data_IF_019155211089
#
_entry.id   IF_019155211089
#
_cell.length_a   1.000
_cell.length_b   1.000
_cell.length_c   1.000
_cell.angle_alpha   90.00
_cell.angle_beta   90.00
_cell.angle_gamma   90.00
#
_symmetry.space_group_name_H-M   'P 1'
#
loop_
_entity.id
_entity.type
_entity.pdbx_description
1 polymer ?
#
# COMPACT_ATOMS: atom_id res chain seq x y z
N UNK A 1 -22.79 57.46 -56.07
CA UNK A 1 -22.35 57.82 -54.50
C UNK A 1 -21.79 56.02 -54.89
N UNK A 2 -20.61 56.38 -54.27
CA UNK A 2 -19.80 54.50 -54.10
C UNK A 2 -19.70 54.15 -52.97
N UNK A 3 -20.02 53.25 -52.07
CA UNK A 3 -20.22 52.86 -50.73
C UNK A 3 -18.91 52.21 -50.30
N UNK A 4 -17.89 52.01 -49.67
CA UNK A 4 -16.70 51.31 -49.71
C UNK A 4 -17.25 50.74 -48.69
N UNK A 5 -17.35 49.05 -48.63
CA UNK A 5 -17.57 48.32 -47.45
C UNK A 5 -16.30 47.41 -47.12
N UNK A 6 -16.12 48.18 -45.87
CA UNK A 6 -14.94 48.06 -44.64
C UNK A 6 -15.43 46.63 -44.12
N UNK A 7 -14.21 45.78 -44.15
CA UNK A 7 -14.26 44.36 -43.77
C UNK A 7 -13.32 44.50 -42.55
N UNK A 8 -14.10 44.30 -41.85
CA UNK A 8 -13.24 43.71 -40.11
C UNK A 8 -12.88 42.65 -39.94
N UNK A 9 -11.39 42.39 -39.92
CA UNK A 9 -10.64 41.45 -39.85
C UNK A 9 -10.67 41.06 -38.10
N UNK A 10 -11.11 40.00 -38.05
CA UNK A 10 -11.46 39.31 -36.54
C UNK A 10 -10.29 38.38 -36.31
N UNK A 11 -9.11 39.09 -35.54
CA UNK A 11 -7.65 37.96 -35.08
C UNK A 11 -8.06 37.43 -33.88
N UNK A 12 -8.62 36.15 -34.05
CA UNK A 12 -8.92 35.19 -33.23
C UNK A 12 -7.73 34.76 -32.32
N UNK A 13 -7.32 35.12 -31.03
CA UNK A 13 -6.12 35.10 -29.80
C UNK A 13 -6.17 33.60 -29.72
N UNK A 14 -5.85 32.55 -30.15
CA UNK A 14 -6.31 30.81 -29.95
C UNK A 14 -5.18 31.20 -28.64
N UNK A 15 -4.97 31.31 -27.03
CA UNK A 15 -4.49 31.17 -26.54
C UNK A 15 -4.07 29.89 -26.00
N UNK A 16 -2.99 29.13 -26.46
CA UNK A 16 -2.98 28.34 -26.23
C UNK A 16 -2.40 27.59 -24.33
N UNK A 17 -3.77 27.34 -23.72
CA UNK A 17 -3.05 26.66 -22.85
C UNK A 17 -2.42 25.85 -22.27
N UNK A 18 -0.88 26.08 -22.12
CA UNK A 18 0.17 25.10 -21.76
C UNK A 18 -0.09 24.51 -20.15
N UNK A 19 -0.97 23.34 -20.08
CA UNK A 19 -0.94 22.57 -19.29
C UNK A 19 0.68 22.13 -18.82
N UNK A 20 0.89 22.84 -17.80
CA UNK A 20 2.33 22.36 -17.18
C UNK A 20 1.89 21.12 -16.58
N UNK A 21 1.28 19.60 -16.74
CA UNK A 21 1.53 18.37 -15.95
C UNK A 21 2.82 19.45 -15.03
N UNK A 22 2.37 19.00 -13.58
CA UNK A 22 3.50 18.78 -12.77
C UNK A 22 3.89 17.51 -12.43
N UNK A 23 4.75 17.47 -13.09
CA UNK A 23 6.04 16.10 -13.25
C UNK A 23 6.23 15.86 -11.57
N UNK A 24 4.92 15.15 -11.18
CA UNK A 24 5.16 14.66 -9.53
C UNK A 24 6.51 13.96 -9.70
N UNK A 25 7.43 14.72 -8.86
CA UNK A 25 8.73 14.03 -8.60
C UNK A 25 8.76 13.09 -7.90
N UNK A 26 9.51 11.36 -8.82
CA UNK A 26 9.17 10.40 -7.69
C UNK A 26 10.84 10.84 -6.74
N UNK A 27 10.13 10.36 -5.72
CA UNK A 27 11.12 10.40 -4.44
C UNK A 27 12.09 10.03 -5.14
N UNK A 28 13.11 10.73 -5.05
CA UNK A 28 14.65 10.41 -5.23
C UNK A 28 14.74 9.61 -3.83
N UNK A 29 14.71 8.04 -3.72
CA UNK A 29 14.14 7.69 -2.08
C UNK A 29 15.41 7.76 -1.23
N UNK A 30 15.32 8.10 -0.54
CA UNK A 30 16.15 7.81 0.67
C UNK A 30 16.16 6.02 1.12
N UNK A 31 15.17 5.91 0.28
CA UNK A 31 14.35 4.26 0.60
C UNK A 31 15.53 2.88 -0.41
N UNK A 32 16.26 3.52 -1.48
CA UNK A 32 16.80 2.89 -2.34
C UNK A 32 18.08 1.78 -1.50
N UNK A 33 18.59 2.39 -0.60
CA UNK A 33 19.91 1.91 0.39
C UNK A 33 19.42 2.74 1.59
N UNK A 34 20.45 1.50 2.28
CA UNK A 34 20.25 0.26 2.51
C UNK A 34 18.95 -0.66 2.48
N UNK A 35 19.27 -2.03 1.44
CA UNK A 35 18.27 -2.29 1.59
C UNK A 35 18.11 -4.16 2.66
N UNK A 36 17.73 -4.31 3.53
CA UNK A 36 17.52 -5.18 4.38
C UNK A 36 17.90 -6.87 3.52
N UNK A 37 18.82 -7.57 4.02
CA UNK A 37 18.72 -8.83 3.54
C UNK A 37 19.34 -8.85 2.20
N UNK A 38 19.32 -7.52 0.95
CA UNK A 38 19.89 -7.68 0.06
C UNK A 38 18.67 -7.90 -1.22
N UNK A 39 17.94 -7.75 -0.79
CA UNK A 39 16.11 -7.52 -1.30
C UNK A 39 15.75 -7.12 -2.23
N UNK A 40 15.70 -7.54 -3.86
CA UNK A 40 15.34 -6.43 -4.42
C UNK A 40 14.21 -5.47 -4.07
N UNK A 41 14.28 -4.27 -3.95
CA UNK A 41 13.35 -3.41 -4.30
C UNK A 41 12.41 -3.28 -5.50
N UNK A 42 10.96 -3.17 -5.34
CA UNK A 42 10.61 -3.39 -6.46
C UNK A 42 10.38 -2.09 -7.35
N UNK A 43 10.00 -1.07 -6.88
CA UNK A 43 9.81 0.46 -7.61
C UNK A 43 10.46 1.56 -6.73
N UNK A 44 10.31 2.79 -7.42
CA UNK A 44 10.20 4.17 -6.79
C UNK A 44 8.75 4.54 -5.99
N UNK A 45 9.09 5.09 -4.74
CA UNK A 45 8.37 5.73 -3.81
C UNK A 45 7.54 6.82 -4.64
N UNK A 46 5.82 6.58 -5.32
CA UNK A 46 5.17 7.41 -5.50
C UNK A 46 4.94 8.64 -4.53
N UNK A 47 5.18 10.10 -5.14
CA UNK A 47 3.86 11.11 -4.38
C UNK A 47 2.57 11.07 -4.06
N UNK A 48 1.96 11.09 -3.09
CA UNK A 48 0.71 11.03 -2.75
C UNK A 48 -0.10 12.15 -4.33
N UNK A 49 -1.10 12.22 -4.50
CA UNK A 49 -1.29 12.09 -5.58
C UNK A 49 -1.22 12.76 -7.14
N UNK A 50 -0.09 12.13 -7.55
CA UNK A 50 0.87 12.22 -8.56
C UNK A 50 0.55 11.97 -10.02
N UNK A 51 -0.64 11.00 -9.92
CA UNK A 51 -1.59 11.02 -11.37
C UNK A 51 -2.70 11.09 -10.84
N UNK A 52 -3.96 10.48 -11.67
CA UNK A 52 -5.52 10.68 -11.65
C UNK A 52 -5.98 9.49 -10.62
N UNK A 53 -5.38 8.28 -10.38
CA UNK A 53 -5.61 7.17 -9.36
C UNK A 53 -5.08 7.83 -8.44
N UNK A 54 -3.78 8.17 -8.05
CA UNK A 54 -3.76 8.29 -6.67
C UNK A 54 -4.40 9.74 -6.20
N UNK A 55 -4.70 10.87 -7.16
CA UNK A 55 -5.28 12.11 -6.75
C UNK A 55 -7.08 11.09 -6.08
N UNK A 56 -7.80 10.43 -7.22
CA UNK A 56 -8.53 9.75 -6.80
C UNK A 56 -9.54 8.90 -5.49
N UNK A 57 -7.85 7.90 -5.24
CA UNK A 57 -7.67 7.23 -4.06
C UNK A 57 -7.71 8.28 -3.11
N UNK A 58 -6.47 9.55 -2.88
CA UNK A 58 -6.84 10.25 -1.88
C UNK A 58 -7.78 11.14 -1.79
N UNK A 59 -8.84 11.66 -2.55
CA UNK A 59 -10.02 12.27 -2.10
C UNK A 59 -11.11 11.95 -2.20
N UNK A 60 -11.50 10.23 -2.59
CA UNK A 60 -12.45 9.63 -2.56
C UNK A 60 -12.40 8.46 -1.00
N UNK A 61 -11.58 8.24 -1.10
CA UNK A 61 -10.94 6.48 -0.39
C UNK A 61 -10.50 6.58 0.77
N UNK A 62 -9.35 7.95 0.91
CA UNK A 62 -8.30 7.88 2.14
C UNK A 62 -9.70 8.10 3.42
N UNK A 63 -10.11 9.25 2.78
CA UNK A 63 -11.07 9.92 4.42
C UNK A 63 -11.60 8.61 5.49
N UNK A 64 -12.34 7.30 4.07
CA UNK A 64 -12.58 6.60 4.61
C UNK A 64 -12.38 5.34 5.39
N UNK A 65 -10.98 4.67 4.99
CA UNK A 65 -9.62 4.35 5.55
C UNK A 65 -9.17 4.87 6.54
N UNK A 66 -9.24 6.25 6.96
CA UNK A 66 -9.00 6.82 7.80
C UNK A 66 -9.55 6.72 9.07
N UNK A 67 -11.28 6.61 8.27
CA UNK A 67 -12.73 6.40 9.70
C UNK A 67 -12.20 5.10 10.30
N UNK A 68 -12.16 3.59 9.00
CA UNK A 68 -11.68 2.72 9.43
C UNK A 68 -10.87 2.13 10.86
N UNK A 69 -9.57 3.17 10.36
CA UNK A 69 -8.29 3.15 11.39
C UNK A 69 -8.59 3.24 12.77
N UNK A 70 -9.51 4.66 12.66
CA UNK A 70 -9.81 5.31 13.40
C UNK A 70 -11.06 4.58 15.19
N UNK A 71 -11.32 3.76 14.16
CA UNK A 71 -12.82 3.05 15.01
C UNK A 71 -11.90 1.75 15.54
N UNK A 72 -11.48 1.19 14.32
CA UNK A 72 -11.03 -0.49 14.82
C UNK A 72 -9.29 -0.35 15.17
N UNK A 73 -8.45 0.37 14.50
CA UNK A 73 -7.12 0.35 14.81
C UNK A 73 -6.43 1.19 15.80
N UNK A 74 -6.94 1.59 16.96
CA UNK A 74 -6.38 2.38 17.44
C UNK A 74 -5.35 2.13 18.49
N UNK A 75 -4.09 3.15 18.70
CA UNK A 75 -3.25 2.75 19.59
C UNK A 75 -3.35 2.34 20.75
N UNK A 76 -2.42 1.30 20.92
CA UNK A 76 -3.03 0.31 22.25
C UNK A 76 -4.27 0.08 22.33
N UNK A 77 -5.15 -0.81 21.66
CA UNK A 77 -6.30 -0.70 21.96
C UNK A 77 -6.68 -2.38 21.49
N UNK A 78 -6.78 -3.49 21.75
CA UNK A 78 -6.29 -4.36 21.14
C UNK A 78 -7.36 -4.88 20.62
N UNK A 79 -7.32 -4.92 19.39
CA UNK A 79 -8.46 -4.90 18.09
C UNK A 79 -9.26 -5.89 18.41
N UNK A 80 -10.82 -5.92 18.63
CA UNK A 80 -11.98 -6.52 18.63
C UNK A 80 -12.54 -6.37 17.61
N UNK A 81 -12.59 -8.13 16.97
CA UNK A 81 -13.63 -8.29 15.72
C UNK A 81 -14.90 -7.74 15.06
N UNK A 82 -14.71 -6.64 15.25
CA UNK A 82 -16.04 -6.04 15.69
C UNK A 82 -16.72 -6.10 14.27
N UNK A 83 -16.20 -5.67 13.05
CA UNK A 83 -16.74 -5.58 11.52
C UNK A 83 -17.30 -6.53 10.42
N UNK A 84 -18.03 -6.25 9.36
CA UNK A 84 -18.56 -7.10 9.11
C UNK A 84 -17.55 -7.12 7.31
N UNK A 85 -16.39 -6.44 7.54
CA UNK A 85 -15.67 -6.56 6.17
C UNK A 85 -14.08 -7.32 6.34
N UNK A 86 -13.73 -7.92 7.69
CA UNK A 86 -12.91 -8.59 7.60
C UNK A 86 -12.38 -9.59 6.63
N UNK A 87 -11.20 -9.66 6.16
CA UNK A 87 -10.91 -10.69 5.20
C UNK A 87 -9.51 -11.19 6.61
N UNK A 88 -9.70 -13.02 5.76
CA UNK A 88 -8.54 -13.92 6.26
C UNK A 88 -7.13 -13.38 5.45
N UNK A 89 -6.45 -12.68 6.27
CA UNK A 89 -5.33 -12.02 5.74
C UNK A 89 -4.41 -13.18 4.73
N UNK A 90 -4.64 -14.29 5.50
CA UNK A 90 -3.97 -15.68 4.83
C UNK A 90 -4.44 -16.11 3.60
N UNK A 91 -5.27 -15.08 3.53
CA UNK A 91 -6.20 -16.21 2.40
C UNK A 91 -6.14 -15.12 0.98
N UNK A 92 -5.40 -13.79 0.67
CA UNK A 92 -5.50 -13.06 0.11
C UNK A 92 -5.69 -13.27 -1.45
N UNK A 93 -5.86 -14.57 -2.38
CA UNK A 93 -6.08 -14.78 -3.64
C UNK A 93 -7.03 -13.81 -4.66
N UNK A 94 -5.66 -13.89 -5.67
CA UNK A 94 -6.19 -12.84 -6.60
C UNK A 94 -7.33 -14.26 -7.52
N UNK A 95 -8.51 -13.99 -7.85
CA UNK A 95 -9.52 -14.75 -8.65
C UNK A 95 -9.32 -14.29 -10.73
N UNK A 96 -8.62 -13.43 -10.80
CA UNK A 96 -8.22 -12.96 -12.00
C UNK A 96 -7.04 -12.57 -11.97
N UNK A 97 -6.37 -12.27 -13.51
CA UNK A 97 -5.51 -11.61 -13.66
C UNK A 97 -5.73 -9.91 -13.85
N UNK A 98 -4.55 -9.27 -12.71
CA UNK A 98 -4.84 -7.76 -12.58
C UNK A 98 -4.89 -6.98 -13.47
N UNK A 99 -5.76 -6.25 -14.43
CA UNK A 99 -6.10 -5.09 -15.49
C UNK A 99 -5.03 -4.49 -15.18
N UNK A 100 -5.24 -3.98 -14.35
CA UNK A 100 -3.66 -2.53 -13.56
C UNK A 100 -2.81 -3.13 -13.00
N UNK A 101 -1.97 -2.52 -13.05
CA UNK A 101 -0.55 -2.58 -11.83
C UNK A 101 -1.17 -2.45 -10.50
N UNK A 102 -0.83 -3.22 -9.83
CA UNK A 102 -1.30 -3.49 -8.19
C UNK A 102 -0.59 -2.38 -7.58
N UNK A 103 -0.98 -1.31 -6.90
CA UNK A 103 -0.91 -0.66 -5.85
C UNK A 103 -0.62 -0.65 -4.88
N UNK A 104 0.18 -0.06 -3.76
CA UNK A 104 0.55 -0.46 -2.47
C UNK A 104 0.49 1.37 -2.01
N UNK A 105 -0.38 1.72 -1.33
CA UNK A 105 -0.24 3.11 -0.84
C UNK A 105 -0.17 3.02 0.92
N UNK A 106 0.63 3.41 1.02
CA UNK A 106 1.13 3.80 2.60
C UNK A 106 0.57 4.77 3.44
N UNK A 107 0.20 5.02 4.67
CA UNK A 107 -1.08 5.68 5.30
C UNK A 107 -1.19 5.63 6.24
N UNK A 108 -0.18 4.97 7.57
CA UNK A 108 0.44 5.30 8.60
C UNK A 108 1.23 4.32 8.83
N UNK A 109 1.92 4.79 10.13
CA UNK A 109 2.81 3.82 11.15
C UNK A 109 2.83 4.31 12.61
N UNK A 110 2.69 3.35 13.59
CA UNK A 110 2.37 3.55 14.79
C UNK A 110 3.33 3.20 15.92
N UNK A 111 4.63 2.26 15.13
CA UNK A 111 5.52 1.78 15.74
C UNK A 111 6.66 2.66 16.28
N UNK A 112 7.22 1.95 17.13
CA UNK A 112 8.90 2.55 17.78
C UNK A 112 10.20 2.23 16.61
N UNK A 113 9.65 1.26 16.07
CA UNK A 113 10.21 0.37 15.11
C UNK A 113 10.95 0.96 13.74
N UNK A 114 11.76 0.92 13.06
CA UNK A 114 11.49 1.49 11.63
C UNK A 114 11.70 0.06 10.76
N UNK A 115 10.45 -0.25 10.81
CA UNK A 115 9.91 -1.58 9.67
C UNK A 115 10.65 -1.86 8.39
N UNK A 116 10.45 -2.70 7.76
CA UNK A 116 10.33 -2.87 6.19
C UNK A 116 9.22 -3.97 5.27
N UNK A 117 8.45 -3.14 4.74
CA UNK A 117 7.70 -3.34 4.25
C UNK A 117 7.96 -4.11 2.76
N UNK A 118 7.54 -5.63 2.73
CA UNK A 118 7.57 -6.07 1.53
C UNK A 118 6.70 -7.46 1.09
N UNK A 119 6.79 -7.52 -0.42
CA UNK A 119 5.66 -9.05 -1.00
C UNK A 119 6.27 -9.73 -1.77
N UNK A 120 5.13 -11.00 -1.60
CA UNK A 120 5.66 -11.87 -2.85
C UNK A 120 4.64 -12.70 -3.51
N UNK A 121 4.66 -12.67 -4.74
CA UNK A 121 3.28 -13.43 -5.34
C UNK A 121 3.68 -14.47 -5.35
N UNK A 122 2.50 -15.69 -4.61
CA UNK A 122 2.60 -17.08 -4.43
C UNK A 122 1.99 -17.40 -5.40
N UNK A 123 2.27 -18.29 -6.45
CA UNK A 123 1.66 -19.29 -7.39
C UNK A 123 1.08 -20.05 -6.99
N UNK A 124 -0.64 -20.29 -7.60
CA UNK A 124 -1.35 -20.89 -7.13
C UNK A 124 -1.07 -22.52 -6.75
N UNK A 125 -1.33 -23.17 -5.41
CA UNK A 125 -0.72 -24.29 -5.46
C UNK A 125 0.45 -24.65 -5.00
N UNK A 126 1.45 -23.40 -4.85
CA UNK A 126 2.93 -23.65 -4.17
C UNK A 126 2.77 -23.49 -2.85
N UNK A 127 3.10 -24.11 -2.22
CA UNK A 127 3.33 -24.09 -0.28
C UNK A 127 4.70 -23.07 -0.07
N UNK A 128 5.56 -22.47 -1.46
CA UNK A 128 6.39 -21.79 -1.27
C UNK A 128 6.01 -20.46 -1.58
N UNK A 129 6.53 -19.12 -0.76
CA UNK A 129 6.15 -17.77 -1.81
C UNK A 129 7.13 -17.55 -2.27
N UNK A 130 6.45 -16.96 -3.59
CA UNK A 130 7.83 -16.43 -4.10
C UNK A 130 8.96 -15.51 -3.95
N UNK A 131 9.71 -14.90 -5.53
CA UNK A 131 11.06 -14.43 -4.57
C UNK A 131 10.18 -12.90 -4.24
N UNK A 132 10.56 -12.67 -2.51
CA UNK A 132 10.28 -11.94 -1.66
C UNK A 132 11.37 -10.50 -2.48
N UNK A 133 10.05 -9.23 -2.65
CA UNK A 133 10.69 -8.15 -2.66
C UNK A 133 10.38 -6.86 -1.62
N UNK A 134 10.87 -6.11 -1.94
CA UNK A 134 10.68 -5.13 -0.93
C UNK A 134 10.10 -3.99 -1.36
N UNK A 135 9.32 -3.40 -0.99
CA UNK A 135 8.45 -1.91 -1.41
C UNK A 135 8.33 -0.75 -0.75
N UNK A 136 8.70 -0.90 0.64
CA UNK A 136 9.18 0.33 1.69
C UNK A 136 10.58 -0.23 2.40
N UNK A 137 11.53 -0.06 2.06
CA UNK A 137 12.92 -0.51 3.25
C UNK A 137 12.63 0.54 4.70
N UNK A 138 11.96 1.36 4.61
CA UNK A 138 11.69 2.16 5.78
C UNK A 138 10.33 2.42 5.72
N UNK A 139 9.28 1.72 6.68
CA UNK A 139 7.80 2.22 6.82
C UNK A 139 7.69 3.34 7.00
N UNK A 140 8.21 4.17 7.36
CA UNK A 140 8.21 4.88 8.43
C UNK A 140 7.92 6.36 7.91
N UNK A 141 6.96 7.11 8.92
CA UNK A 141 6.33 8.72 8.29
C UNK A 141 6.80 9.92 9.44
N UNK A 142 6.48 10.89 9.03
CA UNK A 142 6.30 11.87 10.11
C UNK A 142 5.21 13.27 8.83
N UNK A 143 5.66 14.30 9.63
CA UNK A 143 4.96 15.34 9.66
C UNK A 143 5.65 16.88 8.97
N UNK A 144 6.81 16.81 8.82
CA UNK A 144 7.94 17.68 8.61
C UNK A 144 8.62 18.14 7.41
N UNK A 145 9.34 17.60 6.96
CA UNK A 145 10.50 17.45 5.52
C UNK A 145 10.68 15.85 5.72
N UNK A 146 10.90 15.17 4.12
CA UNK A 146 11.25 13.96 4.43
C UNK A 146 12.73 13.83 4.71
N UNK A 147 12.93 12.64 5.31
CA UNK A 147 14.30 12.01 5.83
C UNK A 147 14.37 10.92 5.29
N UNK A 148 15.55 10.36 5.70
CA UNK A 148 16.00 8.84 5.82
C UNK A 148 15.34 8.06 6.68
N UNK A 149 14.91 8.62 7.97
CA UNK A 149 14.59 8.39 9.01
C UNK A 149 13.07 8.34 9.00
N UNK A 150 12.30 9.30 8.06
CA UNK A 150 10.64 9.46 7.89
C UNK A 150 10.84 10.07 6.31
N UNK A 151 10.69 8.82 5.63
CA UNK A 151 10.62 8.83 4.15
C UNK A 151 8.88 9.16 3.47
N UNK A 152 8.28 8.55 4.52
CA UNK A 152 7.24 8.75 3.70
C UNK A 152 5.97 9.86 4.23
N UNK A 153 4.67 9.86 3.80
CA UNK A 153 3.66 10.45 3.89
C UNK A 153 2.58 9.71 2.99
N UNK A 154 1.27 9.98 4.51
CA UNK A 154 0.04 9.52 4.10
C UNK A 154 0.08 9.53 2.04
N UNK A 155 -0.64 8.34 1.74
CA UNK A 155 -1.29 8.17 -0.08
C UNK A 155 -0.12 7.92 -0.72
N UNK A 156 1.35 8.17 -0.27
CA UNK A 156 2.25 7.94 -0.97
C UNK A 156 2.44 6.31 -1.43
N UNK A 157 2.57 6.08 -2.62
CA UNK A 157 2.56 4.59 -2.86
C UNK A 157 3.93 3.57 -4.15
N UNK A 158 3.78 2.57 -3.94
CA UNK A 158 4.38 1.96 -4.84
C UNK A 158 3.51 1.04 -6.08
N UNK A 159 3.97 0.64 -7.45
CA UNK A 159 3.60 0.09 -7.89
C UNK A 159 4.15 -1.65 -7.90
N UNK A 160 3.45 -2.22 -7.69
CA UNK A 160 4.22 -3.60 -7.55
C UNK A 160 4.25 -5.04 -8.34
N UNK A 161 3.49 -4.21 -9.52
CA UNK A 161 3.23 -5.29 -10.79
C UNK A 161 1.79 -5.76 -10.84
N UNK A 162 1.78 -6.62 -11.49
CA UNK A 162 0.59 -7.32 -11.63
C UNK A 162 0.62 -8.76 -11.44
N UNK A 163 -0.78 -9.15 -10.28
CA UNK A 163 -0.85 -10.84 -10.09
C UNK A 163 -1.51 -11.77 -10.96
N UNK A 164 -1.36 -12.57 -11.11
CA UNK A 164 -2.20 -13.46 -12.16
C UNK A 164 -3.12 -14.21 -11.18
N UNK A 165 -3.73 -15.01 -12.08
CA UNK A 165 -4.86 -15.55 -11.95
C UNK A 165 -4.78 -16.67 -10.58
N UNK A 166 -5.25 -17.20 -9.59
CA UNK A 166 -5.08 -17.62 -8.55
C UNK A 166 -3.73 -17.82 -7.79
N UNK A 167 -3.40 -16.52 -7.86
CA UNK A 167 -2.14 -16.44 -6.91
C UNK A 167 -2.45 -15.39 -5.87
N UNK A 168 -1.67 -15.92 -4.57
CA UNK A 168 -1.60 -14.81 -3.40
C UNK A 168 -0.85 -14.02 -3.39
N UNK A 169 -1.57 -12.78 -2.46
CA UNK A 169 -0.58 -11.83 -2.36
C UNK A 169 -0.06 -12.43 -1.19
N UNK A 170 1.30 -12.41 -0.56
CA UNK A 170 2.20 -12.37 0.42
C UNK A 170 2.47 -10.94 0.82
N UNK A 171 2.44 -10.34 1.85
CA UNK A 171 3.01 -9.09 2.63
C UNK A 171 3.67 -10.15 3.44
N UNK A 172 4.81 -9.23 3.74
CA UNK A 172 5.76 -9.20 4.78
C UNK A 172 5.86 -8.06 5.35
N UNK A 173 6.39 -7.70 6.72
CA UNK A 173 7.06 -7.06 7.33
C UNK A 173 8.63 -7.23 7.95
N UNK A 174 9.62 -6.88 7.80
CA UNK A 174 11.04 -7.00 8.52
C UNK A 174 10.73 -6.34 9.71
N UNK A 175 10.69 -6.95 10.92
CA UNK A 175 10.66 -6.33 12.37
C UNK A 175 11.60 -5.17 12.44
N UNK A 176 11.70 -4.30 12.66
CA UNK A 176 12.92 -3.38 12.71
C UNK A 176 13.60 -3.36 11.57
N UNK A 177 13.36 -3.43 10.28
CA UNK A 177 14.38 -4.39 9.34
C UNK A 177 15.50 -3.25 8.84
N UNK A 178 14.63 -2.00 8.77
CA UNK A 178 15.74 -0.87 8.34
C UNK A 178 16.98 -0.78 9.29
N UNK A 179 16.87 -0.90 10.95
CA UNK A 179 17.85 -0.54 12.17
C UNK A 179 18.12 -1.89 11.76
N UNK A 180 17.91 -2.56 12.33
CA UNK A 180 18.08 -4.18 12.40
C UNK A 180 19.55 -4.67 11.03
N UNK A 181 19.36 -4.34 9.68
CA UNK A 181 20.26 -4.30 8.89
C UNK A 181 21.38 -3.80 8.89
N UNK A 182 21.33 -2.34 9.17
CA UNK A 182 22.87 -1.58 9.56
C UNK A 182 23.70 -2.03 10.28
N UNK A 183 23.09 -2.83 11.57
CA UNK A 183 23.76 -3.30 12.76
C UNK A 183 24.23 -4.93 12.50
N UNK A 184 23.75 -5.53 11.55
CA UNK A 184 24.13 -6.85 11.09
C UNK A 184 23.41 -7.42 12.32
N UNK A 185 22.22 -7.66 12.96
CA UNK A 185 20.93 -7.82 13.82
C UNK A 185 20.47 -9.04 12.82
N UNK A 186 20.02 -9.66 13.75
CA UNK A 186 18.95 -10.99 13.29
C UNK A 186 17.51 -10.35 13.20
N UNK A 187 17.29 -10.53 12.08
CA UNK A 187 15.88 -9.47 11.29
C UNK A 187 15.04 -10.68 11.50
N UNK A 188 13.31 -10.55 11.68
CA UNK A 188 12.60 -11.46 12.15
C UNK A 188 11.60 -11.06 11.08
N UNK A 189 11.11 -12.06 10.57
CA UNK A 189 9.83 -11.98 9.33
C UNK A 189 8.61 -12.24 9.54
N UNK A 190 7.67 -11.02 9.86
CA UNK A 190 6.13 -11.23 10.24
C UNK A 190 5.12 -11.20 8.48
N UNK A 191 4.76 -12.67 8.31
CA UNK A 191 3.89 -12.39 7.74
C UNK A 191 2.77 -12.54 7.88
N UNK A 192 1.29 -12.39 6.45
CA UNK A 192 -0.01 -12.03 6.48
C UNK A 192 -0.19 -13.42 6.84
N UNK A 193 0.06 -14.59 6.26
CA UNK A 193 -0.04 -15.69 6.01
C UNK A 193 0.47 -16.56 7.67
N UNK A 194 -0.34 -16.84 8.72
CA UNK A 194 0.29 -17.19 9.92
C UNK A 194 1.21 -18.11 9.85
N UNK A 195 0.49 -19.24 8.99
CA UNK A 195 1.18 -20.28 8.29
C UNK A 195 3.11 -20.10 8.15
N UNK A 196 3.11 -18.83 7.97
CA UNK A 196 4.58 -18.56 7.69
C UNK A 196 5.39 -17.52 8.92
N UNK A 197 4.50 -17.50 10.08
CA UNK A 197 4.94 -17.06 11.13
C UNK A 197 5.88 -18.21 11.88
N UNK A 198 7.04 -17.92 12.44
CA UNK A 198 7.69 -18.78 13.18
C UNK A 198 7.25 -18.78 14.67
N UNK A 199 6.20 -17.81 15.20
CA UNK A 199 5.56 -18.29 16.84
C UNK A 199 4.18 -18.12 16.37
N UNK A 200 3.64 -18.78 15.38
CA UNK A 200 2.31 -19.06 15.17
C UNK A 200 1.23 -18.05 15.45
N UNK A 201 1.86 -16.85 15.29
CA UNK A 201 1.00 -15.76 15.77
C UNK A 201 0.05 -14.66 14.43
N UNK A 202 -0.93 -14.67 14.47
CA UNK A 202 -1.48 -13.68 13.66
C UNK A 202 -1.11 -12.38 13.83
N UNK A 203 0.21 -11.85 12.54
CA UNK A 203 0.36 -10.41 12.35
C UNK A 203 -0.31 -9.38 11.55
N UNK A 204 -1.12 -9.67 11.11
CA UNK A 204 -2.37 -8.93 9.66
C UNK A 204 -3.50 -8.87 10.54
N UNK A 205 -4.01 -7.91 10.46
CA UNK A 205 -5.48 -8.12 9.79
C UNK A 205 -5.78 -6.97 8.34
N UNK A 206 -7.03 -7.91 8.19
CA UNK A 206 -7.19 -6.98 6.65
C UNK A 206 -8.82 -7.13 6.33
N UNK A 207 -8.86 -5.80 5.68
CA UNK A 207 -9.93 -5.10 5.88
C UNK A 207 -10.45 -4.95 4.04
N UNK A 208 -11.84 -5.63 3.41
CA UNK A 208 -11.89 -5.45 2.63
C UNK A 208 -13.10 -3.81 2.24
N UNK A 209 -12.63 -2.86 1.38
CA UNK A 209 -13.75 -1.81 1.45
C UNK A 209 -14.41 -2.16 0.21
N UNK A 210 -16.41 -2.09 0.95
CA UNK A 210 -17.35 -2.39 0.11
C UNK A 210 -17.11 -1.31 -1.04
N UNK A 211 -17.58 -1.97 -2.37
CA UNK A 211 -17.45 -1.04 -3.43
C UNK A 211 -16.55 -0.88 -3.98
N UNK A 212 -15.43 -1.24 -3.99
CA UNK A 212 -14.08 -0.55 -4.17
C UNK A 212 -12.63 -1.50 -4.82
N UNK A 213 -11.92 -1.08 -5.66
CA UNK A 213 -10.85 -2.00 -5.82
C UNK A 213 -9.62 -2.63 -4.51
N UNK A 214 -10.43 -1.73 -3.08
CA UNK A 214 -9.28 -1.63 -1.66
C UNK A 214 -9.38 -2.71 -1.24
N UNK A 215 -8.16 -2.96 -0.16
CA UNK A 215 -7.71 -3.82 1.04
C UNK A 215 -7.36 -3.12 1.55
N UNK A 216 -7.63 -2.77 3.01
CA UNK A 216 -6.51 -2.02 4.01
C UNK A 216 -6.07 -3.08 4.80
N UNK A 217 -4.86 -3.16 5.03
CA UNK A 217 -3.92 -4.50 5.65
C UNK A 217 -3.29 -3.37 6.71
N UNK A 218 -2.96 -3.93 7.90
CA UNK A 218 -2.39 -3.55 9.36
C UNK A 218 -1.43 -4.91 9.95
N UNK A 219 -0.33 -4.18 10.09
CA UNK A 219 0.86 -5.07 10.43
C UNK A 219 0.82 -4.41 12.29
N UNK A 220 0.84 -6.01 12.89
CA UNK A 220 2.14 -5.69 14.20
C UNK A 220 3.30 -6.04 13.68
N UNK A 221 4.09 -5.49 14.37
CA UNK A 221 5.69 -6.06 14.09
C UNK A 221 6.34 -6.72 15.65
N UNK A 222 5.71 -6.97 16.43
CA UNK A 222 6.19 -7.29 17.65
C UNK A 222 5.93 -9.08 17.54
N UNK A 223 7.01 -10.10 17.76
CA UNK A 223 6.64 -11.55 18.05
C UNK A 223 6.26 -11.75 18.86
N UNK A 224 4.95 -12.40 19.05
CA UNK A 224 3.80 -12.54 20.04
C UNK A 224 2.81 -11.76 19.84
N UNK A 225 2.67 -10.87 19.04
CA UNK A 225 1.23 -9.53 18.51
C UNK A 225 1.35 -8.68 19.12
N UNK A 226 2.60 -7.95 20.19
CA UNK A 226 2.58 -6.86 20.75
C UNK A 226 1.25 -6.32 21.54
N UNK A 227 0.48 -5.21 21.51
CA UNK A 227 -0.24 -5.16 22.24
C UNK A 227 -1.58 -5.54 21.31
N UNK A 228 -1.46 -6.06 20.12
CA UNK A 228 -2.42 -6.75 19.33
C UNK A 228 -3.63 -5.25 18.49
N UNK A 229 -2.99 -3.99 18.62
CA UNK A 229 -3.56 -3.22 17.60
C UNK A 229 -4.01 -2.97 16.45
N UNK A 230 -2.61 -3.39 15.55
CA UNK A 230 -2.37 -3.83 14.35
C UNK A 230 -2.46 -2.33 13.42
N UNK A 231 -1.52 -1.59 14.09
CA UNK A 231 -1.75 -0.06 13.51
C UNK A 231 0.04 0.40 13.59
N UNK A 232 1.09 -0.73 13.35
CA UNK A 232 2.66 -0.70 13.45
C UNK A 232 3.39 -0.06 11.95
N UNK A 233 2.28 -0.91 10.80
CA UNK A 233 2.30 -0.31 9.68
C UNK A 233 0.74 -0.30 8.93
N UNK A 234 0.42 0.55 8.44
CA UNK A 234 -0.90 0.67 7.69
C UNK A 234 -0.87 1.04 6.25
N UNK A 235 -1.49 0.11 5.34
CA UNK A 235 -1.84 0.51 3.62
C UNK A 235 -2.44 -0.16 3.33
N UNK A 236 -2.90 0.38 2.07
CA UNK A 236 -3.81 -0.14 1.12
C UNK A 236 -3.31 -0.78 0.03
N UNK A 237 -4.04 -1.46 -0.45
CA UNK A 237 -3.64 -2.08 -1.89
C UNK A 237 -4.59 -2.47 -3.08
N UNK A 238 -4.79 -1.75 -3.84
CA UNK A 238 -5.51 -1.64 -4.63
C UNK A 238 -5.17 -2.79 -6.10
N UNK A 239 -5.94 -3.68 -5.97
CA UNK A 239 -6.23 -4.81 -6.60
C UNK A 239 -6.97 -5.21 -7.39
N UNK A 240 -7.71 -4.17 -7.91
CA UNK A 240 -8.67 -3.28 -8.83
C UNK A 240 -10.43 -4.89 -7.94
N UNK A 241 -11.21 -4.26 -9.05
CA UNK A 241 -12.62 -4.16 -8.34
C UNK A 241 -12.86 -5.26 -8.17
N UNK A 242 -12.26 -6.47 -9.79
CA UNK A 242 -12.66 -7.77 -9.44
C UNK A 242 -12.45 -8.60 -8.76
N UNK A 243 -11.31 -8.16 -8.44
CA UNK A 243 -10.45 -9.58 -7.25
C UNK A 243 -11.04 -9.05 -5.58
N UNK A 244 -11.34 -7.49 -5.57
CA UNK A 244 -11.50 -7.10 -4.32
C UNK A 244 -13.20 -7.78 -3.93
N UNK A 245 -13.90 -7.76 -4.47
CA UNK A 245 -15.13 -7.95 -4.58
C UNK A 245 -15.00 -9.56 -4.42
N UNK A 246 -14.26 -10.44 -5.77
CA UNK A 246 -14.40 -11.82 -5.23
C UNK A 246 -14.22 -12.48 -3.55
N UNK A 247 -12.56 -11.63 -3.11
CA UNK A 247 -12.84 -11.59 -1.96
C UNK A 247 -13.29 -11.18 -0.55
N UNK A 248 -14.34 -10.49 -0.87
CA UNK A 248 -15.42 -10.85 -0.05
C UNK A 248 -16.65 -11.20 -0.45
N UNK A 249 -17.01 -11.77 -1.19
CA UNK A 249 -18.33 -12.44 -1.84
C UNK A 249 -17.86 -14.46 -1.58
N UNK A 250 -16.26 -14.47 -1.41
CA UNK A 250 -16.38 -16.08 -1.03
C UNK A 250 -16.42 -16.22 0.53
N UNK A 251 -16.92 -16.87 0.92
CA UNK A 251 -17.15 -17.35 2.51
C UNK A 251 -15.44 -18.04 2.84
N UNK A 252 -14.94 -18.76 2.36
CA UNK A 252 -13.56 -19.27 2.32
C UNK A 252 -12.35 -17.83 2.88
N UNK A 253 -12.79 -16.33 2.10
CA UNK A 253 -11.78 -15.83 2.68
C UNK A 253 -11.68 -14.81 3.43
N UNK A 254 -13.20 -15.43 4.42
CA UNK A 254 -13.66 -14.74 5.65
C UNK A 254 -12.57 -15.27 6.78
N UNK A 255 -12.55 -14.46 7.80
CA UNK A 255 -12.37 -15.13 9.17
C UNK A 255 -13.24 -15.98 9.72
N UNK A 256 -12.64 -17.25 10.34
CA UNK A 256 -12.95 -18.31 11.32
C UNK A 256 -13.25 -18.39 12.19
#
# INVERSE_FOLDING_TARGET
>A
MKITSFKVLFLGLVALGTSTAAMAGTLASPQATPVPLNLPVIGNVQVTGSDSRAAAFNSQWLPKFQTIINDNLRESVVFSNATGFRLDSSKLFLRQECVDTIRVYFLAEGAGYRNTLGFAFTPAGSATPGSPKVIFPNASSGTGSRTVNEPLRTGDFVEIGKGGNGWQLDFYLLSDGYNRWKNNSTITWLWNDITKNGDGVQHVVAFAMPNSPYILIGFEDLIGGGDLDYNDVLFVVDIGMVNATSLTDDPSSLPQ
#
